data_IF_339811296668
#
_entry.id   IF_339811296668
#
_cell.length_a   1.000
_cell.length_b   1.000
_cell.length_c   1.000
_cell.angle_alpha   90.00
_cell.angle_beta   90.00
_cell.angle_gamma   90.00
#
_symmetry.space_group_name_H-M   'P 1'
#
loop_
_entity.id
_entity.type
_entity.pdbx_description
1 polymer ?
#
# COMPACT_ATOMS: atom_id res chain seq x y z
N UNK A 1 26.38 13.80 -18.80
CA UNK A 1 25.06 13.89 -19.38
C UNK A 1 24.08 13.00 -18.33
N UNK A 2 23.20 14.18 -17.47
CA UNK A 2 22.27 13.55 -16.94
C UNK A 2 21.35 12.95 -17.36
N UNK A 3 21.06 11.51 -16.90
CA UNK A 3 20.28 10.41 -17.65
C UNK A 3 18.88 11.42 -17.33
N UNK A 4 18.22 11.11 -17.81
CA UNK A 4 16.33 11.28 -17.73
C UNK A 4 15.91 10.25 -16.90
N UNK A 5 14.74 10.71 -16.04
CA UNK A 5 14.23 9.55 -15.32
C UNK A 5 13.35 8.27 -15.70
N UNK A 6 12.94 8.72 -16.95
CA UNK A 6 12.90 7.29 -17.79
C UNK A 6 13.67 6.98 -18.22
N UNK A 7 14.83 7.36 -18.78
CA UNK A 7 15.75 6.51 -19.01
C UNK A 7 16.41 5.74 -17.98
N UNK A 8 16.65 6.09 -16.92
CA UNK A 8 16.73 5.95 -15.75
C UNK A 8 16.07 4.18 -15.53
N UNK A 9 14.54 4.86 -15.09
CA UNK A 9 14.17 3.60 -14.91
C UNK A 9 14.25 2.45 -15.95
N UNK A 10 14.04 2.30 -17.17
CA UNK A 10 14.51 1.68 -18.53
C UNK A 10 15.71 0.84 -18.30
N UNK A 11 16.69 1.74 -17.45
CA UNK A 11 18.51 1.27 -16.93
C UNK A 11 17.90 -0.28 -15.99
N UNK A 12 17.39 0.98 -15.16
CA UNK A 12 17.35 -0.20 -13.43
C UNK A 12 16.47 -1.18 -14.06
N UNK A 13 15.52 -1.18 -14.83
CA UNK A 13 14.74 -2.61 -14.95
C UNK A 13 15.21 -3.32 -16.23
N UNK A 14 16.27 -3.20 -17.02
CA UNK A 14 16.94 -3.99 -17.45
C UNK A 14 17.94 -5.06 -16.26
N UNK A 15 18.64 -4.26 -15.47
CA UNK A 15 19.66 -4.93 -14.29
C UNK A 15 18.40 -5.86 -13.14
N UNK A 16 17.23 -4.97 -12.24
CA UNK A 16 16.42 -5.37 -11.32
C UNK A 16 15.25 -5.17 -11.95
N UNK A 17 14.40 -6.51 -11.99
CA UNK A 17 12.94 -6.25 -12.51
C UNK A 17 12.11 -6.47 -11.43
N UNK A 18 12.77 -6.41 -9.89
CA UNK A 18 11.78 -6.54 -9.20
C UNK A 18 10.56 -5.64 -8.76
N UNK A 19 10.95 -4.24 -9.02
CA UNK A 19 9.89 -2.96 -9.27
C UNK A 19 8.89 -2.95 -10.63
N UNK A 20 7.99 -2.60 -10.77
CA UNK A 20 7.13 -2.18 -11.66
C UNK A 20 7.75 -0.45 -12.18
N UNK A 21 7.45 -0.44 -13.28
CA UNK A 21 7.77 0.71 -13.67
C UNK A 21 6.67 2.01 -13.21
N UNK A 22 5.72 1.25 -12.61
CA UNK A 22 4.55 2.72 -11.83
C UNK A 22 5.01 2.90 -10.22
N UNK A 23 5.61 1.77 -10.14
CA UNK A 23 6.40 1.69 -8.39
C UNK A 23 7.32 3.14 -8.97
N UNK A 24 8.11 3.14 -9.68
CA UNK A 24 9.48 4.39 -10.12
C UNK A 24 8.47 5.68 -9.91
N UNK A 25 7.67 5.77 -11.33
CA UNK A 25 6.40 6.67 -11.25
C UNK A 25 5.65 7.42 -10.09
N UNK A 26 4.78 6.22 -9.14
CA UNK A 26 4.38 6.84 -7.69
C UNK A 26 5.43 7.05 -6.85
N UNK A 27 6.99 6.49 -6.88
CA UNK A 27 7.76 7.35 -6.03
C UNK A 27 8.32 8.73 -6.30
N UNK A 28 8.52 9.26 -7.32
CA UNK A 28 8.77 10.66 -8.09
C UNK A 28 7.18 11.55 -7.33
N UNK A 29 6.02 10.83 -7.67
CA UNK A 29 5.00 11.56 -7.07
C UNK A 29 4.79 12.17 -5.98
N UNK A 30 5.20 10.61 -5.22
CA UNK A 30 5.58 10.65 -3.45
C UNK A 30 6.25 11.71 -3.12
N UNK A 31 7.41 12.04 -3.66
CA UNK A 31 8.13 12.86 -3.22
C UNK A 31 8.19 14.54 -3.63
N UNK A 32 7.37 14.11 -4.42
CA UNK A 32 7.16 16.02 -5.26
C UNK A 32 5.86 16.13 -3.83
N UNK A 33 5.04 15.21 -3.77
CA UNK A 33 4.08 15.80 -2.48
C UNK A 33 4.80 15.96 -1.18
N UNK A 34 5.69 15.26 -1.12
CA UNK A 34 6.34 15.21 0.52
C UNK A 34 7.04 16.22 0.67
N UNK A 35 7.99 16.91 -0.73
CA UNK A 35 8.45 18.67 -0.31
C UNK A 35 7.43 19.56 -0.16
N UNK A 36 6.59 19.47 -0.87
CA UNK A 36 5.48 20.00 -1.13
C UNK A 36 4.80 20.47 0.11
N UNK A 37 4.24 19.31 0.82
CA UNK A 37 4.05 18.85 2.71
C UNK A 37 5.40 19.44 3.38
N UNK A 38 6.46 19.65 3.52
CA UNK A 38 7.14 19.89 4.56
C UNK A 38 7.73 20.92 4.43
N UNK A 39 7.60 21.45 3.07
CA UNK A 39 8.69 23.03 3.07
C UNK A 39 7.94 24.13 2.04
N UNK A 40 6.46 23.66 1.28
CA UNK A 40 6.19 24.48 0.47
C UNK A 40 6.86 24.52 -0.67
N UNK A 41 6.82 25.22 -1.66
CA UNK A 41 7.64 25.56 -3.04
C UNK A 41 8.51 25.78 -3.34
N UNK A 42 9.56 24.92 -2.08
CA UNK A 42 11.07 25.93 -1.73
C UNK A 42 12.06 24.33 -2.98
N UNK A 43 12.24 24.98 -3.80
CA UNK A 43 13.03 24.31 -4.91
C UNK A 43 14.53 23.74 -4.51
N UNK A 44 14.95 23.05 -4.24
CA UNK A 44 16.57 21.99 -4.33
C UNK A 44 16.08 22.01 -2.67
N UNK A 45 15.04 21.67 -1.88
CA UNK A 45 15.20 21.01 -0.49
C UNK A 45 15.73 19.52 -0.81
N UNK A 46 16.18 19.18 -0.04
CA UNK A 46 16.84 18.13 0.50
C UNK A 46 15.68 17.27 1.60
N UNK A 47 14.77 16.08 1.39
CA UNK A 47 14.56 14.84 2.03
C UNK A 47 15.07 14.20 2.29
N UNK A 48 15.25 13.87 3.49
CA UNK A 48 16.15 12.63 4.05
C UNK A 48 15.21 11.41 3.75
N UNK A 49 15.51 10.23 4.14
CA UNK A 49 15.08 8.68 3.94
C UNK A 49 14.53 8.93 4.67
N UNK A 50 14.08 9.37 5.89
CA UNK A 50 12.81 9.01 6.80
C UNK A 50 11.73 9.72 6.36
N UNK A 51 12.08 11.21 6.07
CA UNK A 51 11.12 11.70 5.76
C UNK A 51 10.60 11.92 3.87
N UNK A 52 11.48 10.80 3.20
CA UNK A 52 10.66 10.20 2.13
C UNK A 52 9.79 9.27 2.11
N UNK A 53 10.07 8.09 3.54
CA UNK A 53 9.39 7.62 3.31
C UNK A 53 8.05 7.35 4.31
N UNK A 54 7.97 8.51 5.13
CA UNK A 54 6.63 9.04 6.13
C UNK A 54 5.87 9.86 4.81
N UNK A 55 5.84 10.65 4.20
CA UNK A 55 5.77 11.21 2.81
C UNK A 55 5.07 10.02 2.34
N UNK A 56 6.24 9.05 1.29
CA UNK A 56 5.96 8.22 0.54
C UNK A 56 3.97 7.17 1.47
N UNK A 57 4.16 6.82 2.16
CA UNK A 57 3.16 6.51 3.21
C UNK A 57 1.88 7.33 3.28
N UNK A 58 2.03 8.55 3.47
CA UNK A 58 0.78 9.33 3.29
C UNK A 58 0.96 9.54 1.78
N UNK A 59 0.98 9.77 1.03
CA UNK A 59 0.58 9.89 -0.07
C UNK A 59 0.06 8.63 -0.82
N UNK A 60 0.68 7.37 -0.69
CA UNK A 60 -0.01 6.23 -0.86
C UNK A 60 -1.90 6.05 -0.40
N UNK A 61 -1.84 6.91 1.25
CA UNK A 61 -2.79 6.06 1.91
C UNK A 61 -4.28 7.30 1.02
N UNK A 62 -3.41 8.50 0.84
CA UNK A 62 -4.18 9.26 0.49
C UNK A 62 -4.70 9.24 -1.32
N UNK A 63 -3.70 8.38 -2.30
CA UNK A 63 -4.28 7.84 -3.09
C UNK A 63 -5.39 6.78 -3.72
N UNK A 64 -4.53 5.70 -2.84
CA UNK A 64 -5.26 4.52 -2.78
C UNK A 64 -5.89 3.79 -1.62
N UNK A 65 -5.97 4.64 0.02
CA UNK A 65 -6.64 4.70 0.77
C UNK A 65 -6.26 3.11 1.43
N UNK A 66 -7.08 2.31 2.00
CA UNK A 66 -7.55 1.13 2.71
C UNK A 66 -6.69 -0.03 1.24
N UNK A 67 -6.33 0.60 0.04
CA UNK A 67 -5.57 -0.67 -0.99
C UNK A 67 -4.35 -0.56 -1.27
N UNK A 68 -3.86 0.76 -0.35
CA UNK A 68 -2.46 1.61 -0.59
C UNK A 68 -1.39 0.29 -0.44
N UNK A 69 -1.45 -0.73 0.89
CA UNK A 69 -0.66 -1.85 0.70
C UNK A 69 -0.82 -2.59 -0.43
N UNK A 70 -2.09 -3.10 -0.90
CA UNK A 70 -2.40 -4.25 -2.58
C UNK A 70 -1.63 -3.95 -3.16
N UNK A 71 -2.17 -2.46 -3.64
CA UNK A 71 -1.20 -1.92 -4.99
C UNK A 71 0.26 -1.99 -4.71
N UNK A 72 0.95 -1.81 -3.72
CA UNK A 72 2.69 -1.70 -3.41
C UNK A 72 3.14 -2.94 -3.76
N UNK A 73 2.70 -3.81 -3.02
CA UNK A 73 2.95 -5.06 -3.10
C UNK A 73 2.66 -5.63 -4.84
N UNK A 74 1.84 -5.01 -5.43
CA UNK A 74 1.31 -5.74 -6.50
C UNK A 74 2.57 -5.01 -7.59
N UNK A 75 3.22 -4.19 -7.73
CA UNK A 75 4.26 -3.29 -8.13
C UNK A 75 5.71 -3.93 -7.71
N UNK A 76 5.25 -4.90 -6.60
CA UNK A 76 7.11 -5.57 -5.66
C UNK A 76 7.28 -5.13 -4.41
N UNK A 77 6.67 -3.82 -4.09
CA UNK A 77 7.15 -3.11 -2.75
C UNK A 77 6.21 -3.85 -1.60
N UNK A 78 7.09 -4.48 -0.59
CA UNK A 78 6.66 -5.39 0.32
C UNK A 78 6.86 -4.73 2.01
N UNK A 79 8.47 -4.08 1.80
CA UNK A 79 8.35 -3.14 2.81
C UNK A 79 9.66 -1.90 2.52
N UNK A 80 9.81 -0.96 3.89
CA UNK A 80 10.18 0.14 3.24
C UNK A 80 11.79 0.58 2.82
N UNK A 81 12.13 -0.66 2.61
CA UNK A 81 13.61 -1.56 2.18
C UNK A 81 13.64 -1.03 0.96
N UNK A 82 12.52 -1.92 0.22
CA UNK A 82 12.14 -1.77 -1.69
C UNK A 82 12.32 -0.76 -1.98
N UNK A 83 11.81 -0.08 -0.79
CA UNK A 83 11.64 1.66 -1.18
C UNK A 83 12.74 2.32 -1.59
N UNK A 84 13.68 2.13 -0.55
CA UNK A 84 14.88 2.71 -0.34
C UNK A 84 15.99 2.18 -1.42
N UNK A 85 15.88 0.66 -1.73
CA UNK A 85 16.25 0.23 -3.15
C UNK A 85 16.14 0.75 -4.49
N UNK A 86 15.01 1.21 -4.60
CA UNK A 86 14.77 2.15 -5.60
C UNK A 86 15.58 3.26 -6.01
N UNK A 87 15.05 4.27 -4.42
CA UNK A 87 16.09 5.47 -4.35
C UNK A 87 17.17 5.57 -5.02
N UNK A 88 18.04 4.11 -4.23
CA UNK A 88 19.59 4.16 -4.28
C UNK A 88 19.95 3.74 -5.89
N UNK A 89 18.93 3.13 -6.17
CA UNK A 89 19.29 3.15 -8.14
C UNK A 89 19.08 3.86 -8.69
N UNK A 90 18.28 4.98 -8.41
CA UNK A 90 17.72 6.52 -8.63
C UNK A 90 19.30 7.09 -8.74
N UNK A 91 19.77 7.08 -7.47
CA UNK A 91 21.28 8.02 -7.34
C UNK A 91 22.06 7.71 -7.84
N UNK A 92 22.17 6.40 -7.80
CA UNK A 92 23.73 6.21 -8.53
C UNK A 92 23.31 6.37 -10.44
N UNK A 93 22.42 6.89 -10.53
CA UNK A 93 22.24 6.85 -11.86
C UNK A 93 22.13 8.37 -12.01
N UNK A 94 22.39 8.87 -10.86
CA UNK A 94 22.43 10.37 -11.09
C UNK A 94 21.28 11.24 -11.24
N UNK A 95 20.12 10.45 -11.44
CA UNK A 95 18.94 10.97 -11.19
C UNK A 95 18.31 11.80 -9.91
N UNK A 96 18.59 11.25 -8.95
CA UNK A 96 18.62 11.57 -7.74
C UNK A 96 19.72 12.00 -7.08
N UNK A 97 19.52 13.26 -6.72
CA UNK A 97 20.96 13.96 -5.17
C UNK A 97 20.73 13.20 -4.10
N UNK A 98 22.33 12.49 -3.87
CA UNK A 98 22.44 11.74 -2.98
C UNK A 98 22.90 12.45 -1.53
N UNK A 99 22.64 12.79 -0.33
CA UNK A 99 23.48 13.31 0.59
C UNK A 99 24.16 12.21 1.18
N UNK A 100 25.46 12.26 1.89
CA UNK A 100 26.43 11.83 2.40
C UNK A 100 25.83 10.80 3.33
N UNK A 101 25.30 11.45 4.61
CA UNK A 101 24.64 11.11 5.60
C UNK A 101 23.68 9.36 4.71
N UNK A 102 23.18 9.58 4.02
CA UNK A 102 21.93 8.48 3.29
C UNK A 102 22.55 7.10 2.82
N UNK A 103 21.80 6.45 4.08
CA UNK A 103 22.16 5.13 3.80
C UNK A 103 20.80 4.03 3.65
N UNK A 104 21.30 3.13 3.02
CA UNK A 104 20.04 2.32 2.44
C UNK A 104 19.03 1.76 4.12
N UNK A 105 20.21 1.52 5.20
CA UNK A 105 19.94 0.82 6.33
C UNK A 105 18.65 2.12 6.80
N UNK A 106 18.83 3.61 6.85
CA UNK A 106 17.80 4.74 7.07
C UNK A 106 16.63 4.13 6.46
N UNK A 107 16.14 3.57 5.31
CA UNK A 107 15.16 3.21 5.21
C UNK A 107 14.47 1.97 6.04
N UNK A 108 15.27 1.03 6.63
CA UNK A 108 14.62 -0.07 7.12
C UNK A 108 13.82 0.29 8.47
N UNK A 109 12.72 -0.62 9.12
CA UNK A 109 12.09 -0.52 9.93
C UNK A 109 11.29 0.62 10.51
N UNK A 110 11.03 1.81 9.65
CA UNK A 110 10.20 2.79 9.87
C UNK A 110 8.95 2.52 10.19
N UNK A 111 8.20 1.66 9.37
CA UNK A 111 6.85 1.40 9.45
C UNK A 111 6.67 0.23 8.90
N UNK A 112 5.93 -1.08 9.71
CA UNK A 112 5.25 -2.57 8.78
C UNK A 112 4.21 -1.85 7.78
N UNK A 113 4.26 -1.99 6.99
CA UNK A 113 3.04 -2.61 5.52
C UNK A 113 2.15 -2.54 5.82
N UNK A 114 1.59 -3.91 6.26
CA UNK A 114 0.36 -3.92 7.26
C UNK A 114 -0.04 -3.28 8.09
N UNK A 115 0.38 -2.66 9.19
CA UNK A 115 0.25 -1.92 9.99
C UNK A 115 -0.19 -0.45 9.56
N UNK A 116 0.76 0.17 9.26
CA UNK A 116 0.60 1.52 8.19
C UNK A 116 -0.37 1.36 7.42
N UNK A 117 -1.06 0.71 6.77
CA UNK A 117 -1.96 0.18 5.53
C UNK A 117 -3.69 0.23 5.98
N UNK A 118 -3.67 -0.92 7.13
CA UNK A 118 -4.67 -1.63 7.56
C UNK A 118 -5.26 -0.88 8.95
N UNK A 119 -4.41 -0.47 9.49
CA UNK A 119 -4.64 0.23 11.21
C UNK A 119 -5.62 0.97 11.06
N UNK A 120 -5.79 1.47 9.98
CA UNK A 120 -6.31 3.33 9.46
C UNK A 120 -7.85 2.69 9.28
N UNK A 121 -8.06 2.03 9.11
CA UNK A 121 -9.55 1.41 8.46
C UNK A 121 -10.01 0.04 9.30
N UNK A 122 -9.30 -0.45 10.15
CA UNK A 122 -10.01 -1.27 11.71
C UNK A 122 -11.05 -0.48 11.81
N UNK A 123 -12.38 -1.20 11.48
CA UNK A 123 -13.52 -0.51 12.17
C UNK A 123 -13.13 -0.41 14.14
N UNK A 124 -13.28 0.22 14.43
CA UNK A 124 -13.41 0.61 15.49
C UNK A 124 -14.35 -0.36 16.29
N UNK A 125 -13.59 -1.34 16.91
CA UNK A 125 -15.14 -2.12 18.15
C UNK A 125 -15.46 -1.27 18.80
N UNK A 126 -17.28 -0.61 17.91
CA UNK A 126 -17.62 0.29 18.87
C UNK A 126 -18.55 -1.33 19.51
N UNK A 127 -18.06 -1.83 20.96
CA UNK A 127 -18.66 -2.04 21.64
C UNK A 127 -19.58 -1.51 22.42
N UNK A 128 -21.05 -1.09 21.45
CA UNK A 128 -21.57 -0.19 22.54
C UNK A 128 -23.15 -0.93 22.07
N UNK A 129 -23.19 -1.51 23.44
CA UNK A 129 -24.83 -2.18 23.96
C UNK A 129 -25.33 -3.50 23.09
N UNK A 130 -24.48 -4.54 22.74
CA UNK A 130 -25.46 -5.81 22.85
C UNK A 130 -25.66 -6.08 24.19
N UNK A 131 -27.17 -5.96 24.23
CA UNK A 131 -27.10 -7.22 25.40
C UNK A 131 -26.63 -8.45 25.43
N UNK A 132 -26.44 -8.92 26.61
CA UNK A 132 -25.73 -10.04 26.77
C UNK A 132 -27.18 -10.87 27.32
N UNK A 133 -27.17 -11.65 25.74
CA UNK A 133 -28.50 -12.66 25.56
C UNK A 133 -28.97 -12.82 24.24
N UNK A 134 -28.28 -11.95 22.81
CA UNK A 134 -28.37 -12.28 21.63
C UNK A 134 -28.45 -13.06 21.02
N UNK A 135 -28.77 -14.37 21.19
CA UNK A 135 -28.44 -15.98 20.73
C UNK A 135 -29.23 -15.86 19.03
N UNK A 136 -28.17 -16.12 18.14
CA UNK A 136 -28.78 -16.34 16.66
C UNK A 136 -29.29 -16.99 16.44
N UNK A 137 -30.71 -16.67 16.43
CA UNK A 137 -32.01 -17.66 16.01
C UNK A 137 -31.77 -18.38 14.66
N UNK A 138 -31.44 -19.76 15.25
CA UNK A 138 -30.82 -20.92 13.67
C UNK A 138 -32.20 -20.49 12.77
N UNK A 139 -32.38 -20.04 11.52
CA UNK A 139 -33.50 -19.42 10.95
C UNK A 139 -33.48 -21.16 10.16
N UNK A 140 -34.39 -21.94 11.09
CA UNK A 140 -34.59 -23.39 10.46
C UNK A 140 -35.08 -22.95 9.05
N UNK A 141 -35.13 -23.60 8.43
CA UNK A 141 -35.40 -24.30 6.65
C UNK A 141 -36.74 -24.61 6.77
N UNK A 142 -37.89 -23.78 6.09
CA UNK A 142 -39.17 -23.98 6.08
C UNK A 142 -39.31 -25.46 5.37
N UNK A 143 -40.11 -26.23 5.52
CA UNK A 143 -40.04 -27.40 5.00
C UNK A 143 -41.00 -27.40 3.69
N UNK A 144 -40.29 -27.72 2.68
CA UNK A 144 -40.53 -27.91 1.66
C UNK A 144 -42.14 -29.01 1.35
N UNK A 145 -42.93 -28.01 0.67
CA UNK A 145 -44.37 -28.70 0.34
C UNK A 145 -44.47 -30.02 -0.12
N UNK A 146 -45.11 -31.20 1.16
CA UNK A 146 -44.90 -31.98 0.20
C UNK A 146 -46.20 -32.69 -0.46
N UNK A 147 -45.81 -32.63 -1.81
CA UNK A 147 -46.39 -33.26 -2.42
C UNK A 147 -47.60 -33.92 -2.01
N UNK A 148 -48.93 -34.62 -2.01
CA UNK A 148 -50.08 -34.86 -1.86
C UNK A 148 -49.94 -36.27 -2.31
N UNK A 149 -49.24 -37.83 -2.21
CA UNK A 149 -49.97 -38.97 -2.25
C UNK A 149 -51.20 -39.26 -2.22
N UNK A 150 -52.18 -39.02 -3.09
CA UNK A 150 -53.72 -39.24 -3.11
C UNK A 150 -53.68 -41.01 -3.56
N UNK A 151 -54.00 -41.75 -2.65
CA UNK A 151 -54.06 -43.25 -2.85
C UNK A 151 -55.42 -43.94 -4.03
N UNK A 152 -54.82 -44.79 -4.60
CA UNK A 152 -55.88 -45.48 -5.36
C UNK A 152 -56.75 -46.68 -4.29
N UNK A 153 -58.09 -46.69 -4.38
CA UNK A 153 -58.59 -47.86 -3.59
C UNK A 153 -58.76 -48.92 -4.89
N UNK A 154 -58.45 -50.15 -4.32
CA UNK A 154 -58.82 -51.29 -4.68
C UNK A 154 -59.79 -52.09 -4.26
N UNK A 155 -60.72 -52.26 -4.73
CA UNK A 155 -61.70 -53.35 -5.54
C UNK A 155 -62.61 -53.15 -5.95
#
# INVERSE_FOLDING_TARGET
MKLSFDQAVRLIREKDRRFDVDAFSFLRDSLDFTVKKLRGEIAGTHVNGRELLLGFRDYALKEFGPMAGTVLRSWGLNRCQDVGDMVFHLIELGVFGRSESDKPEDFADIYDFDDAFRMPFRPRRLIHGLPQGATYRSVQPSPLESMEQGGAPTL
#
